data_IF_564851764749
#
_entry.id   IF_564851764749
#
_cell.length_a   1.000
_cell.length_b   1.000
_cell.length_c   1.000
_cell.angle_alpha   90.00
_cell.angle_beta   90.00
_cell.angle_gamma   90.00
#
_symmetry.space_group_name_H-M   'P 1'
#
loop_
_entity.id
_entity.type
_entity.pdbx_description
1 polymer ?
#
# COMPACT_ATOMS: atom_id res chain seq x y z
N UNK A 1 -32.86 19.69 7.04
CA UNK A 1 -33.18 18.21 6.86
C UNK A 1 -31.66 18.47 7.62
N UNK A 2 -31.96 16.86 8.62
CA UNK A 2 -30.78 16.21 9.67
C UNK A 2 -30.38 15.24 8.85
N UNK A 3 -28.51 15.45 8.62
CA UNK A 3 -28.54 13.62 7.81
C UNK A 3 -28.33 12.33 8.72
N UNK A 4 -28.88 11.38 8.68
CA UNK A 4 -29.21 10.07 9.14
C UNK A 4 -28.03 9.86 9.99
N UNK A 5 -27.97 9.40 11.27
CA UNK A 5 -26.90 8.33 11.91
C UNK A 5 -26.17 7.41 11.11
N UNK A 6 -24.75 7.51 11.13
CA UNK A 6 -24.16 6.17 10.36
C UNK A 6 -24.57 5.21 10.91
N UNK A 7 -24.93 3.83 9.88
CA UNK A 7 -24.69 2.48 10.75
C UNK A 7 -23.49 2.29 11.58
N UNK A 8 -23.22 1.94 12.77
CA UNK A 8 -22.21 1.43 13.31
C UNK A 8 -21.40 0.26 12.68
N UNK A 9 -19.99 0.38 12.35
CA UNK A 9 -19.14 -0.33 11.70
C UNK A 9 -19.51 -2.09 12.33
N UNK A 10 -19.37 -2.43 11.00
CA UNK A 10 -19.36 -4.28 10.98
C UNK A 10 -18.29 -4.79 11.75
N UNK A 11 -18.32 -6.22 12.52
CA UNK A 11 -17.35 -6.31 13.02
C UNK A 11 -15.83 -6.77 12.03
N UNK A 12 -16.32 -7.35 10.53
CA UNK A 12 -15.79 -7.67 9.91
C UNK A 12 -14.72 -6.35 9.66
N UNK A 13 -15.13 -4.36 9.15
CA UNK A 13 -14.49 -3.62 9.06
C UNK A 13 -13.72 -3.26 10.27
N UNK A 14 -13.69 -3.40 11.70
CA UNK A 14 -13.57 -3.14 12.57
C UNK A 14 -12.38 -4.46 12.99
N UNK A 15 -12.00 -5.26 12.27
CA UNK A 15 -11.04 -6.54 12.31
C UNK A 15 -10.17 -6.21 11.23
N UNK A 16 -10.63 -5.79 9.87
CA UNK A 16 -9.64 -4.99 9.00
C UNK A 16 -8.99 -3.70 9.54
N UNK A 17 -9.24 -2.68 10.05
CA UNK A 17 -8.82 -1.54 10.62
C UNK A 17 -7.78 -1.60 11.71
N UNK A 18 -8.41 -2.65 12.54
CA UNK A 18 -7.03 -3.23 13.77
C UNK A 18 -6.07 -4.08 12.56
N UNK A 19 -5.86 -5.01 11.50
CA UNK A 19 -4.81 -5.32 11.36
C UNK A 19 -4.03 -4.50 10.61
N UNK A 20 -4.62 -3.54 9.50
CA UNK A 20 -4.16 -2.62 8.52
C UNK A 20 -3.39 -1.47 10.02
N UNK A 21 -3.46 -1.32 10.88
CA UNK A 21 -2.89 -0.51 12.01
C UNK A 21 -1.55 -1.29 12.66
N UNK A 22 -1.72 -3.16 12.22
CA UNK A 22 -0.59 -3.87 12.36
C UNK A 22 0.41 -3.71 11.55
N UNK A 23 0.02 -3.71 10.44
CA UNK A 23 0.68 -3.64 8.94
C UNK A 23 1.35 -2.54 8.76
N UNK A 24 0.75 -1.17 9.38
CA UNK A 24 1.33 -0.02 9.53
C UNK A 24 2.52 0.07 10.11
N UNK A 25 2.55 -0.54 11.84
CA UNK A 25 3.54 -0.74 12.55
C UNK A 25 4.63 -1.42 12.07
N UNK A 26 4.60 -2.30 10.93
CA UNK A 26 6.02 -2.98 10.24
C UNK A 26 6.05 -4.17 11.41
N UNK A 27 4.94 -4.36 12.45
CA UNK A 27 5.22 -5.87 12.78
C UNK A 27 5.58 -7.21 12.16
N UNK A 28 6.65 -7.95 11.90
CA UNK A 28 6.89 -9.12 11.02
C UNK A 28 6.23 -10.05 11.21
N UNK A 29 5.54 -10.06 13.04
CA UNK A 29 4.73 -11.73 13.21
C UNK A 29 3.69 -11.67 13.29
N UNK A 30 2.58 -10.55 12.57
CA UNK A 30 1.25 -10.39 12.39
C UNK A 30 1.13 -10.93 10.87
N UNK A 31 2.39 -10.58 10.06
CA UNK A 31 1.94 -10.35 8.35
C UNK A 31 1.86 -12.06 7.72
N UNK A 32 2.67 -12.65 8.76
CA UNK A 32 2.53 -14.23 8.32
C UNK A 32 1.02 -14.97 8.86
N UNK A 33 0.59 -14.90 9.55
CA UNK A 33 -0.81 -15.40 10.19
C UNK A 33 -1.70 -14.54 8.98
N UNK A 34 -2.05 -13.23 8.68
CA UNK A 34 -2.45 -12.63 7.38
C UNK A 34 -2.69 -13.29 6.34
N UNK A 35 -1.78 -14.17 5.70
CA UNK A 35 -1.36 -14.93 4.48
C UNK A 35 -2.28 -16.51 4.98
N UNK A 36 -2.62 -16.75 5.57
CA UNK A 36 -3.51 -18.04 6.02
C UNK A 36 -5.15 -17.28 6.27
N UNK A 37 -5.41 -16.34 6.06
CA UNK A 37 -6.84 -15.82 5.90
C UNK A 37 -7.42 -16.14 4.05
N UNK A 38 -8.96 -16.65 4.75
CA UNK A 38 -9.50 -16.84 3.52
C UNK A 38 -9.50 -15.13 2.45
N UNK A 39 -9.82 -15.50 1.09
CA UNK A 39 -9.30 -14.92 0.16
C UNK A 39 -9.87 -13.60 0.15
N UNK A 40 -11.52 -14.07 0.25
CA UNK A 40 -12.42 -12.45 0.16
C UNK A 40 -11.92 -11.51 1.26
N UNK A 41 -11.20 -12.06 2.60
CA UNK A 41 -10.77 -11.09 4.01
C UNK A 41 -9.75 -10.16 3.02
N UNK A 42 -8.88 -11.11 2.53
CA UNK A 42 -7.71 -10.75 2.03
C UNK A 42 -7.72 -9.98 1.19
N UNK A 43 -8.81 -9.75 0.32
CA UNK A 43 -8.98 -9.02 -0.73
C UNK A 43 -9.58 -7.46 -0.38
N UNK A 44 -10.38 -7.59 0.65
CA UNK A 44 -11.18 -6.80 1.22
C UNK A 44 -10.20 -5.85 1.78
N UNK A 45 -8.87 -6.82 2.47
CA UNK A 45 -8.17 -6.13 3.40
C UNK A 45 -6.84 -5.24 2.52
N UNK A 46 -6.78 -5.77 1.43
CA UNK A 46 -5.52 -5.56 0.72
C UNK A 46 -5.83 -4.17 0.12
N UNK A 47 -7.41 -4.03 -0.55
CA UNK A 47 -7.97 -2.88 -1.20
C UNK A 47 -8.44 -1.52 -0.42
N UNK A 48 -7.95 -1.88 0.91
CA UNK A 48 -8.25 -1.06 2.14
C UNK A 48 -6.86 -0.30 2.71
N UNK A 49 -5.84 -0.86 2.36
CA UNK A 49 -4.86 -0.67 2.96
C UNK A 49 -3.94 0.53 1.92
N UNK A 50 -3.31 1.44 3.34
CA UNK A 50 -2.87 2.71 2.39
C UNK A 50 -1.36 2.22 1.89
N UNK A 51 -0.45 3.08 1.16
CA UNK A 51 0.45 2.42 0.38
C UNK A 51 1.69 2.09 1.30
N UNK A 52 1.97 2.28 2.07
CA UNK A 52 3.25 2.05 3.45
C UNK A 52 2.81 0.25 3.52
N UNK A 53 1.59 0.32 4.00
CA UNK A 53 1.18 -0.78 4.59
C UNK A 53 0.87 -1.84 3.41
N UNK A 54 0.54 -1.28 1.89
CA UNK A 54 0.60 -2.55 1.08
C UNK A 54 2.47 -3.10 0.69
N UNK A 55 2.73 -1.83 0.76
CA UNK A 55 4.68 -1.86 0.42
C UNK A 55 4.85 -3.30 1.56
N UNK A 56 4.59 -2.82 2.61
CA UNK A 56 4.95 -4.07 3.46
C UNK A 56 4.47 -5.58 3.53
N UNK A 57 2.98 -5.53 3.27
CA UNK A 57 2.57 -6.83 3.07
C UNK A 57 3.57 -7.02 1.35
N UNK A 58 3.63 -6.58 0.19
CA UNK A 58 4.60 -7.74 -0.89
C UNK A 58 5.44 -7.81 -0.36
N UNK A 59 6.21 -7.05 0.34
CA UNK A 59 7.77 -7.63 0.56
C UNK A 59 7.89 -8.45 1.73
N UNK A 60 7.42 -8.76 2.60
CA UNK A 60 6.94 -10.17 3.43
C UNK A 60 6.34 -11.50 2.76
N UNK A 61 5.99 -11.00 1.56
CA UNK A 61 4.87 -12.16 0.38
C UNK A 61 6.09 -13.24 0.85
N UNK A 62 5.71 -14.33 1.54
CA UNK A 62 6.30 -15.80 1.02
C UNK A 62 6.82 -16.48 -0.10
N UNK A 63 5.95 -15.82 -1.03
CA UNK A 63 6.57 -16.59 -2.24
C UNK A 63 7.33 -15.52 -3.33
N UNK A 64 7.95 -14.62 -3.05
CA UNK A 64 8.60 -13.87 -3.65
C UNK A 64 10.21 -14.74 -4.08
N UNK A 65 10.42 -15.84 -3.09
CA UNK A 65 11.81 -16.62 -3.36
C UNK A 65 11.81 -17.71 -3.66
N UNK A 66 10.97 -17.91 -5.35
CA UNK A 66 10.81 -18.89 -5.78
C UNK A 66 11.93 -19.24 -7.27
N UNK A 67 12.62 -17.92 -7.26
CA UNK A 67 13.75 -18.21 -8.04
C UNK A 67 15.41 -18.28 -8.30
N UNK A 68 15.10 -19.21 -6.63
CA UNK A 68 16.35 -19.96 -6.19
C UNK A 68 16.61 -21.29 -5.47
N UNK A 69 17.53 -22.16 -6.59
CA UNK A 69 18.07 -23.18 -6.19
C UNK A 69 16.92 -24.65 -6.40
N UNK A 70 17.47 -25.15 -7.18
CA UNK A 70 16.66 -26.60 -7.62
C UNK A 70 16.70 -27.45 -6.11
N UNK A 71 15.59 -27.96 -6.07
CA UNK A 71 14.85 -29.18 -4.89
C UNK A 71 14.29 -30.24 -5.23
N UNK A 72 14.29 -31.40 -4.98
CA UNK A 72 14.24 -31.98 -5.71
C UNK A 72 12.55 -32.76 -5.43
N UNK A 73 11.35 -33.38 -6.88
CA UNK A 73 10.23 -33.13 -6.88
C UNK A 73 9.54 -34.86 -5.80
N UNK A 74 9.15 -33.83 -4.74
CA UNK A 74 8.29 -34.84 -3.66
C UNK A 74 6.90 -34.64 -3.87
N UNK A 75 6.09 -35.76 -4.75
CA UNK A 75 5.05 -35.24 -5.33
C UNK A 75 3.46 -35.67 -3.72
N UNK A 76 3.55 -34.50 -3.02
CA UNK A 76 2.60 -34.92 -2.01
C UNK A 76 2.41 -33.76 -0.99
N UNK A 77 2.32 -32.29 -1.97
CA UNK A 77 1.46 -31.09 -1.14
C UNK A 77 1.37 -29.94 -1.88
N UNK A 78 0.85 -30.17 -3.11
CA UNK A 78 0.60 -29.24 -3.92
C UNK A 78 -0.89 -28.21 -3.92
N UNK A 79 -1.20 -27.88 -2.81
CA UNK A 79 -2.04 -27.53 -2.93
C UNK A 79 -1.85 -25.95 -2.34
N UNK A 80 -0.77 -26.37 -1.86
CA UNK A 80 -0.35 -23.89 -0.85
C UNK A 80 0.48 -23.78 -2.24
N UNK A 81 0.92 -24.09 -3.33
CA UNK A 81 1.32 -23.36 -4.09
C UNK A 81 0.70 -22.35 -4.93
N UNK A 82 -0.34 -22.47 -4.90
CA UNK A 82 -1.94 -21.68 -6.27
C UNK A 82 -2.21 -20.26 -5.83
N UNK A 83 -1.84 -19.90 -3.98
CA UNK A 83 -2.79 -19.03 -3.64
C UNK A 83 -2.15 -17.39 -4.24
N UNK A 84 -0.48 -17.28 -3.91
CA UNK A 84 0.13 -16.60 -4.36
C UNK A 84 -0.12 -15.86 -5.90
N UNK A 85 -0.52 -16.47 -7.13
CA UNK A 85 -0.68 -15.99 -8.36
C UNK A 85 -2.37 -15.19 -8.27
N UNK A 86 -2.84 -15.26 -7.21
CA UNK A 86 -4.11 -14.54 -7.22
C UNK A 86 -4.34 -13.24 -6.54
N UNK A 87 -3.36 -12.92 -5.94
CA UNK A 87 -4.08 -11.53 -4.92
C UNK A 87 -3.77 -10.23 -6.17
N UNK A 88 -4.80 -9.33 -6.01
CA UNK A 88 -5.31 -8.13 -6.65
C UNK A 88 -4.03 -7.13 -6.35
N UNK A 89 -2.90 -7.06 -5.90
CA UNK A 89 -2.29 -6.27 -5.61
C UNK A 89 -2.10 -5.37 -6.93
N UNK A 90 -1.83 -5.25 -7.99
CA UNK A 90 -2.14 -4.49 -8.97
C UNK A 90 -3.19 -3.68 -9.01
N UNK A 91 -4.60 -4.14 -8.90
CA UNK A 91 -5.62 -3.71 -8.53
C UNK A 91 -5.48 -2.96 -7.53
N UNK A 92 -5.23 -3.19 -6.65
CA UNK A 92 -4.58 -2.19 -5.19
C UNK A 92 -4.44 -1.02 -5.55
N UNK A 93 -3.11 -1.20 -5.94
CA UNK A 93 -2.10 0.08 -6.19
C UNK A 93 -2.47 0.96 -7.15
N UNK A 94 -3.22 0.60 -8.52
CA UNK A 94 -3.99 0.76 -8.86
C UNK A 94 -5.15 1.75 -8.81
N UNK A 95 -6.09 0.97 -7.73
CA UNK A 95 -7.08 1.91 -7.49
C UNK A 95 -6.37 3.11 -6.34
N UNK A 96 -5.72 3.26 -5.31
CA UNK A 96 -4.56 4.17 -4.86
C UNK A 96 -4.57 4.82 -5.71
N UNK A 97 -3.66 4.87 -6.64
CA UNK A 97 -3.50 5.90 -7.69
C UNK A 97 -4.45 6.65 -8.32
N UNK A 98 -5.49 5.90 -8.54
CA UNK A 98 -6.43 7.09 -9.19
C UNK A 98 -7.27 7.40 -7.86
N UNK A 99 -7.41 7.41 -6.97
CA UNK A 99 -8.04 7.83 -6.16
C UNK A 99 -6.72 9.36 -5.63
N UNK A 100 -5.64 9.31 -5.97
CA UNK A 100 -4.78 10.29 -5.77
C UNK A 100 -4.91 11.37 -7.18
N UNK A 101 -4.58 11.01 -8.08
CA UNK A 101 -4.39 11.36 -9.35
C UNK A 101 -5.25 10.50 -10.56
N UNK A 102 -6.66 11.44 -10.36
CA UNK A 102 -7.67 11.16 -11.28
C UNK A 102 -7.36 11.55 -12.47
N UNK A 103 -6.63 12.61 -12.23
CA UNK A 103 -6.74 13.05 -13.91
C UNK A 103 -5.57 12.79 -14.53
N UNK A 104 -4.13 11.75 -14.38
CA UNK A 104 -3.31 11.49 -14.79
C UNK A 104 -3.34 10.11 -15.56
N UNK A 105 -4.29 9.56 -15.06
CA UNK A 105 -4.67 7.95 -15.39
C UNK A 105 -5.23 7.93 -17.14
N UNK A 106 -5.54 8.47 -17.43
CA UNK A 106 -5.99 8.81 -19.13
C UNK A 106 -4.89 9.12 -20.12
N UNK A 107 -3.69 9.54 -19.21
CA UNK A 107 -2.69 9.55 -20.19
C UNK A 107 -1.15 8.61 -19.88
N UNK A 108 -1.42 7.32 -18.65
CA UNK A 108 -0.33 6.81 -18.55
C UNK A 108 -0.73 4.90 -19.03
N UNK A 109 -0.65 4.09 -19.36
CA UNK A 109 -0.98 2.95 -19.14
C UNK A 109 0.74 2.15 -18.48
N UNK A 110 0.40 1.92 -17.35
CA UNK A 110 1.60 1.60 -16.39
C UNK A 110 1.77 0.44 -16.51
N UNK A 111 2.68 -0.35 -16.62
CA UNK A 111 2.88 -1.84 -16.78
C UNK A 111 3.10 -2.44 -15.14
N UNK A 112 3.74 -1.63 -14.44
CA UNK A 112 3.78 -1.84 -13.03
C UNK A 112 3.19 -0.33 -12.15
N UNK A 113 1.77 -0.29 -11.59
CA UNK A 113 1.45 0.47 -10.88
C UNK A 113 1.84 0.67 -9.54
N UNK A 114 3.18 -0.30 -9.03
CA UNK A 114 3.93 0.00 -7.60
C UNK A 114 4.24 1.14 -7.52
N UNK A 115 5.37 0.76 -8.77
CA UNK A 115 6.58 1.50 -9.45
C UNK A 115 5.76 3.18 -9.50
N UNK A 116 4.68 3.29 -10.53
CA UNK A 116 4.15 4.62 -11.00
C UNK A 116 3.72 5.02 -9.85
N UNK A 117 3.31 4.55 -9.16
CA UNK A 117 2.47 5.13 -7.43
C UNK A 117 3.74 5.47 -6.81
N UNK A 118 4.97 4.80 -6.76
CA UNK A 118 5.76 5.53 -5.81
C UNK A 118 7.21 6.62 -6.72
N UNK A 119 7.33 6.45 -8.09
CA UNK A 119 7.97 7.89 -8.97
C UNK A 119 6.89 9.03 -8.55
N UNK A 120 5.26 8.78 -9.11
CA UNK A 120 4.85 9.98 -8.71
C UNK A 120 4.53 10.75 -7.93
N UNK A 121 4.75 9.94 -6.85
CA UNK A 121 4.87 10.42 -5.28
C UNK A 121 5.80 11.21 -4.78
N UNK A 122 7.22 10.52 -5.21
CA UNK A 122 8.32 11.46 -5.09
C UNK A 122 8.54 12.71 -6.10
N UNK A 123 7.70 12.71 -7.04
CA UNK A 123 7.74 13.55 -8.12
C UNK A 123 7.18 15.08 -7.40
N UNK A 124 5.93 14.79 -6.92
CA UNK A 124 5.29 15.18 -5.43
C UNK A 124 5.89 16.37 -4.90
N UNK A 125 6.58 15.22 -3.81
CA UNK A 125 7.41 15.35 -3.35
C UNK A 125 8.62 16.71 -3.28
N UNK A 126 9.21 16.40 -4.47
CA UNK A 126 10.31 17.51 -5.21
C UNK A 126 9.70 18.42 -5.71
N UNK A 127 8.08 18.21 -6.33
CA UNK A 127 7.33 19.84 -6.87
C UNK A 127 7.17 20.37 -6.01
N UNK A 128 6.79 20.21 -4.37
CA UNK A 128 6.41 21.19 -3.22
C UNK A 128 7.65 21.20 -2.85
N UNK A 129 8.54 20.80 -2.71
CA UNK A 129 9.74 20.99 -1.78
C UNK A 129 10.33 22.78 -2.77
N UNK A 130 10.50 22.42 -4.01
CA UNK A 130 10.95 23.59 -5.46
C UNK A 130 9.87 24.84 -4.74
N UNK A 131 8.75 24.80 -4.84
CA UNK A 131 8.17 25.64 -4.31
C UNK A 131 7.88 26.92 -3.25
N UNK A 132 8.13 25.54 -1.86
CA UNK A 132 8.84 26.26 -0.82
C UNK A 132 9.82 26.72 -0.88
N UNK A 133 10.90 26.51 -1.68
CA UNK A 133 12.26 27.08 -1.96
C UNK A 133 11.93 28.01 -2.40
N UNK A 134 11.49 28.02 -3.34
CA UNK A 134 11.21 29.20 -4.35
C UNK A 134 10.47 30.61 -3.68
N UNK A 135 9.43 30.23 -2.97
CA UNK A 135 8.31 31.33 -2.03
C UNK A 135 9.04 31.54 -1.17
N UNK A 136 9.60 30.98 -0.20
CA UNK A 136 10.63 31.56 0.95
C UNK A 136 11.61 32.27 0.59
N UNK A 137 12.40 32.08 -0.70
CA UNK A 137 13.37 32.68 -0.59
C UNK A 137 15.09 32.19 0.09
N UNK A 138 14.67 30.50 0.16
CA UNK A 138 15.12 29.47 0.84
C UNK A 138 16.60 29.47 1.37
N UNK A 139 17.29 30.05 2.47
CA UNK A 139 18.81 29.86 2.21
C UNK A 139 19.54 28.53 3.17
N UNK A 140 18.34 27.44 3.34
CA UNK A 140 18.54 26.32 4.33
C UNK A 140 19.21 25.14 3.17
N UNK A 141 19.34 23.89 3.19
CA UNK A 141 19.42 22.58 2.61
C UNK A 141 18.21 22.01 2.24
N UNK A 142 18.03 21.46 1.65
CA UNK A 142 16.70 20.70 1.06
C UNK A 142 15.94 20.19 2.23
N UNK A 143 16.94 19.40 3.14
CA UNK A 143 16.70 18.41 3.81
C UNK A 143 15.92 19.35 5.40
N UNK A 144 15.70 20.76 5.35
CA UNK A 144 15.68 21.46 5.99
C UNK A 144 13.91 21.92 6.13
N UNK A 145 13.29 21.34 4.39
CA UNK A 145 12.21 21.75 3.92
C UNK A 145 11.29 20.86 4.65
N UNK A 146 9.87 21.12 5.40
CA UNK A 146 8.82 20.49 6.17
C UNK A 146 7.76 20.31 4.75
N UNK A 147 7.85 19.24 4.30
CA UNK A 147 6.94 18.89 3.30
C UNK A 147 5.63 18.13 3.95
N UNK A 148 4.50 18.65 4.36
CA UNK A 148 3.39 18.85 5.41
C UNK A 148 2.67 17.56 4.82
N UNK A 149 2.19 17.48 3.90
CA UNK A 149 0.73 17.23 2.84
C UNK A 149 1.31 15.69 2.50
N UNK A 150 2.40 15.79 1.94
CA UNK A 150 2.62 14.20 1.24
C UNK A 150 3.04 12.98 2.04
N UNK A 151 3.12 13.30 3.03
CA UNK A 151 3.99 12.24 3.93
C UNK A 151 2.83 11.53 4.76
N UNK A 152 1.52 12.06 4.52
CA UNK A 152 0.00 11.48 5.47
C UNK A 152 -0.66 10.71 4.22
N UNK A 153 -0.33 10.76 2.77
CA UNK A 153 -0.58 10.20 1.73
C UNK A 153 0.03 9.52 1.52
N UNK A 154 0.49 8.41 2.30
CA UNK A 154 1.54 7.43 2.18
C UNK A 154 0.84 6.58 3.30
N UNK A 155 0.43 6.80 4.16
CA UNK A 155 -0.55 6.19 5.29
C UNK A 155 0.03 6.16 6.42
N UNK A 156 0.85 7.58 6.87
CA UNK A 156 1.29 8.32 8.15
C UNK A 156 0.31 9.20 8.51
N UNK A 157 -0.69 9.05 9.97
CA UNK A 157 -0.94 9.47 10.78
C UNK A 157 0.12 9.59 11.95
N UNK A 158 0.38 10.69 12.12
CA UNK A 158 0.97 11.74 12.80
C UNK A 158 0.45 11.27 14.78
N UNK A 159 0.44 10.17 15.24
CA UNK A 159 0.21 9.93 16.84
C UNK A 159 0.32 11.29 17.39
#
# INVERSE_FOLDING_TARGET
MAEPPRPPPSLTSLCIDDLTRHLLSGDDYVVQDIYELPSHLLDELISRLPPIALYNFNLHMPFQDLNKEDFPHDDSTNNKRKRSSAWNLNTAWQKLFTLRWPNIINQIQPTDWQQTYWESHLQNCLDEAAEIALITSFKGSIGDIQISGIVRDVGYEKG
#
